data_IF_752298194605
#
_entry.id   IF_752298194605
#
_cell.length_a   1.000
_cell.length_b   1.000
_cell.length_c   1.000
_cell.angle_alpha   90.00
_cell.angle_beta   90.00
_cell.angle_gamma   90.00
#
_symmetry.space_group_name_H-M   'P 1'
#
loop_
_entity.id
_entity.type
_entity.pdbx_description
1 polymer ?
#
# COMPACT_ATOMS: atom_id res chain seq x y z
N UNK A 1 -23.79 8.45 1.97
CA UNK A 1 -22.56 9.15 1.40
C UNK A 1 -22.30 9.59 -0.26
N UNK A 2 -22.38 10.81 -0.58
CA UNK A 2 -22.02 11.36 -1.73
C UNK A 2 -20.32 11.06 -2.04
N UNK A 3 -20.23 10.71 -3.13
CA UNK A 3 -18.96 10.51 -3.70
C UNK A 3 -18.34 11.39 -3.69
N UNK A 4 -18.88 12.99 -3.85
CA UNK A 4 -18.30 13.72 -4.01
C UNK A 4 -17.43 13.72 -2.61
N UNK A 5 -18.11 14.00 -1.27
CA UNK A 5 -17.37 13.80 -0.08
C UNK A 5 -16.11 12.49 0.05
N UNK A 6 -16.09 11.99 -0.75
CA UNK A 6 -15.17 10.49 -0.76
C UNK A 6 -13.89 11.04 -1.42
N UNK A 7 -14.37 11.65 -2.55
CA UNK A 7 -13.00 12.43 -3.24
C UNK A 7 -12.40 13.95 -3.32
N UNK A 8 -13.36 14.19 -1.73
CA UNK A 8 -12.74 15.72 -1.13
C UNK A 8 -10.90 15.75 -0.96
N UNK A 9 -10.25 16.80 -1.09
CA UNK A 9 -9.03 16.25 -0.79
C UNK A 9 -8.81 18.08 -0.62
N UNK A 10 -8.05 18.00 0.51
CA UNK A 10 -7.34 19.32 1.03
C UNK A 10 -6.65 20.04 -0.25
N UNK A 11 -6.35 21.12 -0.02
CA UNK A 11 -5.35 22.10 -0.91
C UNK A 11 -3.79 21.96 -0.70
N UNK A 12 -3.33 21.50 -0.01
CA UNK A 12 -1.62 21.35 0.23
C UNK A 12 -1.02 20.19 -1.02
N UNK A 13 -0.22 21.77 -1.25
CA UNK A 13 0.72 20.94 -2.96
C UNK A 13 1.56 19.53 -2.40
N UNK A 14 2.02 19.64 -1.29
CA UNK A 14 3.29 18.86 -0.79
C UNK A 14 2.21 17.29 -0.25
N UNK A 15 1.34 17.41 -0.20
CA UNK A 15 0.68 15.93 0.06
C UNK A 15 1.12 15.13 -1.78
N UNK A 16 1.77 15.70 -2.79
CA UNK A 16 2.13 15.22 -3.97
C UNK A 16 2.77 14.19 -3.81
N UNK A 17 4.11 14.61 -2.64
CA UNK A 17 5.55 14.04 -2.31
C UNK A 17 5.02 12.56 -1.78
N UNK A 18 3.74 12.76 -0.38
CA UNK A 18 3.09 11.57 -0.43
C UNK A 18 2.87 10.44 -1.13
N UNK A 19 1.65 10.98 -1.78
CA UNK A 19 1.17 10.38 -3.33
C UNK A 19 2.58 9.60 -4.34
N UNK A 20 3.62 10.29 -4.38
CA UNK A 20 4.61 9.74 -5.11
C UNK A 20 5.49 8.70 -4.48
N UNK A 21 5.78 8.78 -2.96
CA UNK A 21 5.88 7.41 -2.12
C UNK A 21 5.14 6.79 -2.30
N UNK A 22 3.59 6.30 -1.77
CA UNK A 22 3.03 5.37 -1.70
C UNK A 22 2.57 4.79 -3.32
N UNK A 23 2.52 5.81 -4.05
CA UNK A 23 1.87 5.64 -5.07
C UNK A 23 3.39 4.65 -5.95
N UNK A 24 4.42 4.97 -6.26
CA UNK A 24 5.34 4.55 -6.84
C UNK A 24 5.61 3.30 -6.29
N UNK A 25 5.86 3.01 -4.72
CA UNK A 25 6.17 1.83 -4.06
C UNK A 25 5.55 0.87 -4.22
N UNK A 26 4.11 1.09 -4.09
CA UNK A 26 3.07 0.77 -3.93
C UNK A 26 3.03 -0.66 -5.56
N UNK A 27 2.95 0.32 -6.41
CA UNK A 27 3.47 0.17 -8.14
C UNK A 27 4.52 -0.68 -8.16
N UNK A 28 5.23 -0.44 -7.87
CA UNK A 28 6.85 -1.20 -7.79
C UNK A 28 6.40 -2.82 -7.68
N UNK A 29 6.24 -2.89 -6.49
CA UNK A 29 5.72 -3.54 -5.79
C UNK A 29 4.74 -4.87 -6.03
N UNK A 30 3.48 -4.25 -6.83
CA UNK A 30 2.39 -5.14 -7.55
C UNK A 30 3.19 -5.56 -8.97
N UNK A 31 4.11 -5.14 -9.38
CA UNK A 31 4.61 -5.44 -10.80
C UNK A 31 5.62 -6.49 -10.22
N UNK A 32 6.40 -6.18 -9.56
CA UNK A 32 7.42 -7.15 -9.11
C UNK A 32 6.57 -8.33 -8.65
N UNK A 33 5.89 -8.65 -8.28
CA UNK A 33 4.74 -9.97 -7.61
C UNK A 33 4.75 -10.52 -9.15
N UNK A 34 4.38 -10.23 -10.47
CA UNK A 34 4.50 -10.53 -11.91
C UNK A 34 5.88 -11.24 -12.26
N UNK A 35 6.65 -10.32 -12.11
CA UNK A 35 8.22 -10.16 -12.91
C UNK A 35 8.90 -11.24 -11.70
N UNK A 36 8.79 -11.56 -10.42
CA UNK A 36 9.97 -12.16 -9.47
C UNK A 36 9.04 -12.87 -8.73
N UNK A 37 8.07 -13.90 -9.20
CA UNK A 37 6.69 -14.35 -8.76
C UNK A 37 7.35 -15.55 -7.60
N UNK A 38 8.31 -16.30 -7.79
CA UNK A 38 9.26 -17.26 -6.51
C UNK A 38 9.26 -16.34 -5.85
N UNK A 39 10.40 -15.10 -5.45
CA UNK A 39 10.40 -14.20 -4.69
C UNK A 39 9.77 -13.28 -4.14
N UNK A 40 8.40 -12.84 -4.75
CA UNK A 40 7.97 -11.49 -4.19
C UNK A 40 6.54 -12.20 -4.39
N UNK A 41 5.87 -13.22 -5.29
CA UNK A 41 4.37 -13.01 -5.50
C UNK A 41 4.36 -14.91 -4.66
N UNK A 42 3.86 -15.37 -5.55
CA UNK A 42 2.89 -16.91 -5.19
C UNK A 42 4.30 -17.34 -4.47
N UNK A 43 5.53 -17.36 -4.48
CA UNK A 43 6.60 -18.34 -4.09
C UNK A 43 6.50 -17.90 -2.62
N UNK A 44 6.74 -16.46 -2.57
CA UNK A 44 6.57 -15.66 -1.13
C UNK A 44 5.36 -15.71 -0.42
N UNK A 45 4.42 -15.67 -1.05
CA UNK A 45 3.32 -16.18 -0.17
C UNK A 45 3.10 -17.55 -0.04
N UNK A 46 3.17 -18.73 -0.16
CA UNK A 46 3.71 -19.80 0.07
C UNK A 46 4.41 -19.99 0.92
N UNK A 47 6.01 -19.31 1.51
CA UNK A 47 7.20 -19.58 2.12
C UNK A 47 6.29 -19.17 3.63
N UNK A 48 5.48 -18.03 3.50
CA UNK A 48 4.39 -17.34 4.09
C UNK A 48 3.58 -17.97 5.38
N UNK A 49 2.90 -18.76 4.33
CA UNK A 49 2.07 -19.80 5.15
C UNK A 49 0.28 -19.32 4.71
N UNK A 50 0.60 -17.60 3.88
CA UNK A 50 -0.71 -17.66 3.08
C UNK A 50 -1.46 -18.52 2.51
N UNK A 51 -3.04 -18.39 2.32
CA UNK A 51 -3.59 -19.33 1.78
C UNK A 51 -3.94 -19.61 0.26
N UNK A 52 -3.98 -20.10 -0.63
CA UNK A 52 -4.32 -20.11 -1.96
C UNK A 52 -3.21 -19.13 -2.62
N UNK A 53 -1.69 -19.43 -2.22
CA UNK A 53 -0.99 -18.36 -2.89
C UNK A 53 -0.92 -18.04 -4.20
N UNK A 54 -1.14 -18.86 -5.32
CA UNK A 54 -1.19 -18.84 -6.35
C UNK A 54 -2.15 -18.31 -7.00
N UNK A 55 -3.46 -17.38 -6.07
CA UNK A 55 -4.45 -16.89 -6.44
C UNK A 55 -4.95 -15.18 -5.88
N UNK A 56 -4.06 -15.51 -4.51
CA UNK A 56 -4.00 -14.36 -3.57
C UNK A 56 -2.46 -13.46 -4.02
N UNK A 57 -1.66 -14.07 -4.22
CA UNK A 57 -0.24 -13.24 -4.96
C UNK A 57 -0.68 -12.23 -6.20
N UNK A 58 -1.20 -13.25 -7.38
CA UNK A 58 -2.17 -11.79 -8.06
C UNK A 58 -2.72 -10.65 -7.58
N UNK A 59 -3.55 -11.18 -7.20
CA UNK A 59 -5.02 -10.45 -6.76
C UNK A 59 -4.33 -9.49 -5.96
N UNK A 60 -3.67 -9.55 -5.44
CA UNK A 60 -2.78 -8.18 -4.57
C UNK A 60 -1.98 -7.39 -5.36
N UNK A 61 -1.16 -8.09 -6.20
CA UNK A 61 -0.03 -7.48 -6.99
C UNK A 61 -1.30 -6.82 -7.95
N UNK A 62 -1.94 -7.58 -8.52
CA UNK A 62 -2.97 -6.28 -9.36
C UNK A 62 -3.70 -5.19 -8.44
N UNK A 63 -4.25 -5.43 -7.41
CA UNK A 63 -4.33 -4.10 -6.33
C UNK A 63 -3.92 -3.55 -6.19
N UNK A 64 -2.10 -3.79 -5.94
CA UNK A 64 -1.29 -2.41 -5.37
C UNK A 64 -0.87 -1.96 -6.86
N UNK A 65 -0.97 -2.32 -7.84
CA UNK A 65 -0.81 -1.73 -9.30
C UNK A 65 -1.84 -0.93 -9.39
N UNK A 66 -3.27 -1.35 -9.88
CA UNK A 66 -3.84 -0.44 -9.61
C UNK A 66 -3.54 1.12 -8.71
N UNK A 67 -4.31 0.28 -7.46
CA UNK A 67 -4.23 1.33 -6.56
C UNK A 67 -3.17 2.20 -6.38
N UNK A 68 -2.17 1.98 -6.74
CA UNK A 68 -0.58 2.68 -6.53
C UNK A 68 -0.66 3.36 -8.06
N UNK A 69 -1.27 3.18 -9.07
CA UNK A 69 -1.05 4.23 -9.97
C UNK A 69 -2.48 5.03 -9.95
N UNK A 70 -3.55 5.23 -9.14
CA UNK A 70 -4.59 5.90 -8.86
C UNK A 70 -4.29 7.06 -8.23
N UNK A 71 -3.23 6.57 -6.94
CA UNK A 71 -2.83 6.88 -6.19
C UNK A 71 -1.59 8.57 -6.83
N UNK A 72 -0.87 7.54 -7.69
CA UNK A 72 0.24 8.31 -8.35
C UNK A 72 -0.38 9.76 -8.86
N UNK A 73 -1.74 9.05 -9.82
CA UNK A 73 -2.29 10.58 -11.00
C UNK A 73 -3.40 11.30 -9.26
N UNK A 74 -3.50 10.63 -8.65
CA UNK A 74 -3.99 11.61 -7.58
C UNK A 74 -6.12 11.16 -8.17
N UNK A 75 -6.22 9.88 -8.21
CA UNK A 75 -7.77 9.68 -8.55
C UNK A 75 -8.11 8.87 -7.59
N UNK A 76 -9.30 9.10 -7.25
CA UNK A 76 -10.18 8.17 -6.38
C UNK A 76 -8.89 7.87 -4.84
N UNK A 77 -7.94 9.18 -4.48
CA UNK A 77 -7.20 8.62 -3.55
C UNK A 77 -7.60 7.75 -2.48
N UNK A 78 -8.46 8.48 -2.18
CA UNK A 78 -9.11 8.18 -0.69
C UNK A 78 -9.54 6.66 -0.67
N UNK A 79 -9.94 6.16 -1.36
CA UNK A 79 -10.60 4.89 -1.72
C UNK A 79 -9.35 3.93 -2.05
N UNK A 80 -8.76 4.37 -3.07
CA UNK A 80 -7.01 3.34 -3.53
C UNK A 80 -6.49 3.24 -1.98
N UNK A 81 -6.27 3.75 -1.21
CA UNK A 81 -5.69 3.88 -0.05
C UNK A 81 -6.30 2.56 0.99
N UNK A 82 -7.57 2.52 1.06
CA UNK A 82 -8.27 1.77 2.06
C UNK A 82 -7.71 0.15 1.84
N UNK A 83 -7.17 -0.53 0.44
CA UNK A 83 -7.11 -1.67 0.12
C UNK A 83 -5.57 -1.91 0.43
N UNK A 84 -4.58 -0.51 0.24
CA UNK A 84 -3.52 -0.81 0.45
C UNK A 84 -2.86 -0.84 2.01
N UNK A 85 -4.02 0.38 2.69
CA UNK A 85 -4.06 -0.05 4.12
C UNK A 85 -4.20 -1.80 4.61
N UNK A 86 -4.60 -1.99 4.50
CA UNK A 86 -5.49 -3.64 4.65
C UNK A 86 -4.44 -4.27 3.90
N UNK A 87 -3.68 -4.17 3.29
CA UNK A 87 -2.12 -4.93 2.33
C UNK A 87 -1.36 -5.10 3.78
N UNK A 88 -0.79 -3.63 4.18
CA UNK A 88 -0.32 -3.48 4.72
C UNK A 88 0.12 -4.10 6.62
N UNK A 89 -1.80 -3.85 6.77
CA UNK A 89 -1.90 -4.52 8.41
C UNK A 89 -1.83 -6.09 7.81
N UNK A 90 -1.87 -6.72 6.64
CA UNK A 90 -1.43 -8.22 7.12
C UNK A 90 -0.32 -8.65 6.85
N UNK A 91 0.45 -7.67 6.13
CA UNK A 91 1.94 -7.95 5.66
C UNK A 91 2.55 -7.85 6.91
N UNK A 92 2.60 -6.60 8.39
CA UNK A 92 2.88 -6.63 9.12
C UNK A 92 2.62 -7.73 10.65
N UNK A 93 1.70 -8.39 10.18
CA UNK A 93 0.39 -9.26 11.13
C UNK A 93 1.34 -10.78 11.06
N UNK A 94 1.74 -10.87 9.31
CA UNK A 94 2.11 -11.92 8.90
C UNK A 94 3.92 -12.12 8.80
N UNK A 95 4.58 -11.37 8.48
CA UNK A 95 5.74 -11.25 8.70
C UNK A 95 6.76 -10.43 9.27
N UNK A 96 6.23 -9.54 10.15
CA UNK A 96 6.72 -8.65 11.40
C UNK A 96 6.52 -9.13 12.80
N UNK A 97 5.30 -9.33 12.72
CA UNK A 97 4.75 -9.31 14.56
C UNK A 97 5.59 -10.65 14.48
N UNK A 98 5.99 -12.05 13.87
CA UNK A 98 6.75 -13.07 14.58
C UNK A 98 8.21 -12.73 14.84
N UNK A 99 8.43 -11.65 14.31
CA UNK A 99 9.96 -11.54 14.49
C UNK A 99 10.07 -10.73 15.71
N UNK A 100 9.50 -10.23 16.52
CA UNK A 100 9.50 -10.35 17.82
C UNK A 100 10.06 -11.25 18.76
N UNK A 101 9.49 -12.69 18.43
CA UNK A 101 9.97 -14.19 18.89
C UNK A 101 11.25 -14.57 18.15
N UNK A 102 11.71 -13.83 17.59
CA UNK A 102 12.73 -14.78 16.61
C UNK A 102 14.20 -13.79 16.73
N UNK A 103 14.07 -12.37 16.79
CA UNK A 103 14.82 -11.39 16.96
C UNK A 103 14.90 -10.53 17.85
N UNK A 104 13.59 -10.62 18.28
CA UNK A 104 13.47 -9.47 19.27
C UNK A 104 12.69 -8.14 18.89
N UNK A 105 12.36 -7.33 19.49
CA UNK A 105 11.90 -6.05 19.12
C UNK A 105 12.39 -5.18 17.75
N UNK A 106 13.88 -4.90 18.17
CA UNK A 106 14.69 -4.20 17.24
C UNK A 106 14.77 -4.62 16.04
N UNK A 107 15.30 -6.28 16.02
CA UNK A 107 14.80 -6.86 14.82
C UNK A 107 13.59 -6.69 14.13
N UNK A 108 12.46 -6.78 14.66
CA UNK A 108 11.44 -6.40 13.99
C UNK A 108 10.50 -4.78 13.48
N UNK A 109 11.74 -4.00 14.37
CA UNK A 109 11.28 -2.78 13.86
C UNK A 109 12.33 -2.52 12.80
N UNK A 110 13.42 -2.90 12.60
CA UNK A 110 14.75 -2.59 11.26
C UNK A 110 13.57 -3.42 10.16
N UNK A 111 13.42 -4.62 10.37
CA UNK A 111 12.73 -5.51 9.27
C UNK A 111 11.19 -4.44 8.37
N UNK A 112 10.83 -4.03 9.51
CA UNK A 112 8.89 -3.61 9.35
C UNK A 112 9.39 -1.70 9.31
N UNK A 113 10.27 -0.92 9.25
CA UNK A 113 10.64 0.20 9.31
C UNK A 113 10.09 0.55 7.30
N UNK A 114 9.81 0.27 6.27
CA UNK A 114 9.20 0.79 5.56
C UNK A 114 7.46 -0.11 5.39
N UNK A 115 7.46 -0.52 6.14
CA UNK A 115 5.83 -1.25 6.05
C UNK A 115 4.93 -0.32 7.03
N UNK A 116 5.78 0.12 8.02
CA UNK A 116 5.37 1.20 9.46
C UNK A 116 5.18 2.33 8.27
N UNK A 117 5.89 2.67 7.67
CA UNK A 117 6.27 3.98 6.53
C UNK A 117 4.61 3.96 5.86
N UNK A 118 4.60 2.80 5.05
CA UNK A 118 3.92 2.79 4.10
C UNK A 118 2.25 3.03 4.72
N UNK A 119 2.34 2.14 5.84
CA UNK A 119 1.18 2.68 6.17
C UNK A 119 0.69 3.14 6.98
N UNK A 120 1.29 4.24 7.43
CA UNK A 120 1.03 5.46 7.80
C UNK A 120 0.71 6.76 6.84
N UNK A 121 1.68 6.48 5.67
CA UNK A 121 1.30 7.25 4.68
C UNK A 121 0.43 6.85 3.71
N UNK A 122 -0.26 5.62 4.32
CA UNK A 122 -1.37 5.24 3.62
C UNK A 122 -2.54 6.10 4.37
N UNK A 123 -2.70 5.86 5.36
CA UNK A 123 -3.78 6.58 6.46
C UNK A 123 -3.37 7.96 5.85
N UNK A 124 -2.66 8.70 6.12
CA UNK A 124 -2.50 9.89 6.03
C UNK A 124 -3.20 10.51 4.35
N UNK A 125 -3.29 9.41 3.52
CA UNK A 125 -3.61 9.93 1.90
C UNK A 125 -5.27 9.79 2.44
N UNK A 126 -5.59 8.73 3.03
CA UNK A 126 -7.09 8.37 3.30
C UNK A 126 -7.93 9.82 3.91
N UNK A 127 -7.28 10.07 5.14
CA UNK A 127 -7.83 11.31 5.51
C UNK A 127 -7.81 12.83 5.09
N UNK A 128 -6.48 12.67 4.33
CA UNK A 128 -6.14 14.38 3.41
C UNK A 128 -6.82 14.12 2.54
N UNK A 129 -6.67 13.08 1.71
CA UNK A 129 -7.04 12.72 0.23
C UNK A 129 -5.93 13.59 -1.12
N UNK A 130 -5.72 13.54 -2.23
CA UNK A 130 -4.60 13.44 -3.09
C UNK A 130 -4.32 14.86 -2.91
N UNK A 131 -4.68 15.94 -2.46
CA UNK A 131 -4.13 17.39 -2.63
C UNK A 131 -4.36 18.53 -3.31
N UNK A 132 -3.20 19.09 -3.94
CA UNK A 132 -3.74 20.23 -4.66
C UNK A 132 -3.28 19.84 -6.22
N UNK A 133 -2.68 18.90 -6.43
CA UNK A 133 -2.02 18.54 -7.59
C UNK A 133 -2.79 17.11 -8.26
N UNK A 134 -3.70 16.74 -7.86
CA UNK A 134 -4.45 15.22 -7.77
C UNK A 134 -6.03 15.62 -9.11
N UNK A 135 -6.28 14.81 -9.42
CA UNK A 135 -7.37 14.70 -10.63
C UNK A 135 -8.48 14.68 -9.68
N UNK A 136 -8.44 13.92 -8.42
CA UNK A 136 -9.50 14.05 -7.44
C UNK A 136 -9.87 16.08 -6.82
N UNK A 137 -8.72 16.77 -7.11
CA UNK A 137 -8.84 17.93 -7.01
C UNK A 137 -9.73 18.99 -8.21
N UNK A 138 -9.46 18.05 -9.30
CA UNK A 138 -10.63 18.47 -10.59
C UNK A 138 -11.84 18.41 -10.88
N UNK A 139 -12.81 17.05 -9.40
CA UNK A 139 -13.30 16.79 -9.31
C UNK A 139 -14.60 17.73 -7.84
#
# INVERSE_FOLDING_TARGET
MSLRKWTATDKTPTTLLIRLVVGGVFLSEGIQKFLFAVAQGSGRFEKIGLPSPEFLAPFVGITEIICGFLILIGLLTRFAAIPLIIIMLVVIYTTKLPMLNDGGIWKMLHESRTDWAMLLCSIFLLIRGGGAFSVDKKL
#
